data_IF_604370876450
#
_entry.id   IF_604370876450
#
_cell.length_a   1.000
_cell.length_b   1.000
_cell.length_c   1.000
_cell.angle_alpha   90.00
_cell.angle_beta   90.00
_cell.angle_gamma   90.00
#
_symmetry.space_group_name_H-M   'P 1'
#
loop_
_entity.id
_entity.type
_entity.pdbx_description
1 polymer ?
#
# COMPACT_ATOMS: atom_id res chain seq x y z
N UNK A 1 -21.63 -27.97 1.89
CA UNK A 1 -20.57 -27.89 0.51
C UNK A 1 -21.69 -27.03 -0.09
N UNK A 2 -22.17 -25.40 -0.53
CA UNK A 2 -22.59 -24.80 -1.87
C UNK A 2 -21.48 -25.18 -2.63
N UNK A 3 -21.28 -26.13 -3.51
CA UNK A 3 -20.89 -25.92 -4.87
C UNK A 3 -20.44 -24.20 -5.53
N UNK A 4 -19.13 -23.89 -5.22
CA UNK A 4 -18.64 -22.85 -5.53
C UNK A 4 -19.18 -21.81 -6.63
N UNK A 5 -20.32 -21.84 -7.25
CA UNK A 5 -20.68 -21.50 -8.92
C UNK A 5 -19.93 -19.88 -9.13
N UNK A 6 -19.39 -19.89 -10.61
CA UNK A 6 -18.56 -18.83 -10.93
C UNK A 6 -19.24 -18.47 -12.08
N UNK A 7 -19.18 -17.01 -12.01
CA UNK A 7 -20.05 -16.33 -13.00
C UNK A 7 -19.91 -17.13 -14.42
N UNK A 8 -19.23 -17.33 -15.15
CA UNK A 8 -18.98 -18.33 -16.95
C UNK A 8 -19.32 -19.70 -16.29
N UNK A 9 -19.88 -20.39 -15.27
CA UNK A 9 -20.19 -21.88 -14.81
C UNK A 9 -21.54 -22.06 -15.62
N UNK A 10 -21.91 -23.35 -16.04
CA UNK A 10 -23.06 -24.06 -16.84
C UNK A 10 -23.41 -22.88 -18.10
N UNK A 11 -24.18 -21.32 -18.04
CA UNK A 11 -24.74 -21.23 -19.31
C UNK A 11 -24.14 -20.02 -18.93
N UNK A 12 -23.78 -19.27 -18.05
CA UNK A 12 -22.56 -18.17 -17.98
C UNK A 12 -21.84 -17.66 -18.55
N UNK A 13 -21.25 -18.95 -19.23
CA UNK A 13 -19.98 -18.27 -20.60
C UNK A 13 -20.94 -17.88 -21.80
N UNK A 14 -21.68 -18.33 -22.20
CA UNK A 14 -22.56 -18.04 -23.13
C UNK A 14 -23.98 -17.09 -22.97
N UNK A 15 -24.23 -16.03 -21.22
CA UNK A 15 -25.32 -15.40 -21.29
C UNK A 15 -24.40 -14.31 -20.87
N UNK A 16 -23.57 -13.96 -20.10
CA UNK A 16 -22.37 -12.95 -20.09
C UNK A 16 -21.57 -12.03 -21.37
N UNK A 17 -21.22 -12.52 -22.48
CA UNK A 17 -20.90 -11.53 -23.70
C UNK A 17 -22.24 -11.15 -24.14
N UNK A 18 -23.51 -11.76 -24.34
CA UNK A 18 -24.52 -11.08 -25.34
C UNK A 18 -24.80 -9.74 -24.37
N UNK A 19 -24.83 -10.30 -22.92
CA UNK A 19 -25.73 -8.93 -22.08
C UNK A 19 -24.72 -7.83 -22.01
N UNK A 20 -22.94 -8.59 -22.15
CA UNK A 20 -21.79 -7.19 -21.93
C UNK A 20 -22.21 -6.33 -23.52
N UNK A 21 -22.23 -6.74 -24.55
CA UNK A 21 -22.94 -6.38 -25.79
C UNK A 21 -24.04 -5.50 -25.62
N UNK A 22 -25.11 -6.17 -25.45
CA UNK A 22 -26.35 -5.28 -25.24
C UNK A 22 -26.32 -3.97 -24.49
N UNK A 23 -25.59 -4.07 -23.77
CA UNK A 23 -25.04 -2.88 -22.72
C UNK A 23 -24.07 -1.63 -23.15
N UNK A 24 -23.09 -2.57 -23.91
CA UNK A 24 -22.11 -1.94 -24.82
C UNK A 24 -23.17 -0.99 -26.22
N UNK A 25 -23.95 -1.82 -26.72
CA UNK A 25 -24.61 -1.16 -28.10
C UNK A 25 -25.95 -0.08 -27.20
N UNK A 26 -26.24 -0.24 -26.42
CA UNK A 26 -27.09 0.16 -26.11
C UNK A 26 -26.70 1.53 -25.39
N UNK A 27 -25.14 1.79 -24.87
CA UNK A 27 -24.90 3.03 -24.03
C UNK A 27 -24.51 3.57 -25.66
N UNK A 28 -23.55 3.16 -26.75
CA UNK A 28 -23.32 3.82 -28.30
C UNK A 28 -24.71 4.11 -28.32
N UNK A 29 -25.85 3.70 -28.82
CA UNK A 29 -26.70 4.17 -29.52
C UNK A 29 -27.83 5.29 -28.93
N UNK A 30 -27.64 4.93 -27.43
CA UNK A 30 -29.29 5.23 -26.62
C UNK A 30 -28.66 6.36 -25.01
N UNK A 31 -27.04 6.29 -25.09
CA UNK A 31 -26.78 7.47 -23.92
C UNK A 31 -27.38 8.98 -24.13
N UNK A 32 -27.50 9.51 -25.48
CA UNK A 32 -27.60 10.68 -25.81
C UNK A 32 -29.98 10.93 -25.43
N UNK A 33 -30.09 9.62 -25.29
CA UNK A 33 -31.67 9.88 -25.29
C UNK A 33 -31.95 9.94 -23.65
N UNK A 34 -31.14 9.70 -22.56
CA UNK A 34 -30.75 9.50 -21.01
C UNK A 34 -29.40 9.77 -20.69
N UNK A 35 -29.22 11.62 -20.44
CA UNK A 35 -28.14 12.29 -20.60
C UNK A 35 -27.90 11.96 -18.64
N UNK A 36 -29.24 11.93 -17.91
CA UNK A 36 -29.26 11.89 -16.47
C UNK A 36 -28.44 10.79 -15.58
N UNK A 37 -28.83 9.22 -16.48
CA UNK A 37 -28.73 7.80 -16.14
C UNK A 37 -27.42 7.73 -16.86
N UNK A 38 -26.88 8.61 -17.93
CA UNK A 38 -25.46 8.15 -19.11
C UNK A 38 -24.58 7.78 -17.74
N UNK A 39 -24.01 8.48 -17.12
CA UNK A 39 -22.70 8.43 -16.10
C UNK A 39 -22.91 7.22 -15.63
N UNK A 40 -24.40 6.90 -14.70
CA UNK A 40 -24.56 6.03 -14.34
C UNK A 40 -24.44 4.12 -14.99
N UNK A 41 -24.97 4.38 -15.81
CA UNK A 41 -24.95 3.36 -16.63
C UNK A 41 -23.42 2.57 -17.25
N UNK A 42 -22.53 3.56 -17.45
CA UNK A 42 -21.06 3.59 -17.46
C UNK A 42 -20.66 3.07 -16.79
N UNK A 43 -20.64 3.61 -14.92
CA UNK A 43 -20.05 3.12 -14.05
C UNK A 43 -20.58 1.55 -13.62
N UNK A 44 -22.13 1.70 -13.90
CA UNK A 44 -22.78 0.05 -13.43
C UNK A 44 -22.18 -1.13 -14.46
N UNK A 45 -21.89 -0.39 -15.89
CA UNK A 45 -20.91 -1.48 -16.81
C UNK A 45 -19.58 -1.89 -16.73
N UNK A 46 -19.21 -0.68 -16.25
CA UNK A 46 -17.85 -0.64 -15.83
C UNK A 46 -17.07 -1.95 -14.39
N UNK A 47 -18.24 -1.06 -13.70
CA UNK A 47 -18.09 -2.38 -12.39
C UNK A 47 -18.67 -3.68 -11.98
N UNK A 48 -20.14 -4.21 -12.71
CA UNK A 48 -19.67 -5.19 -13.34
C UNK A 48 -19.15 -6.22 -14.21
N UNK A 49 -18.34 -5.57 -15.50
CA UNK A 49 -16.95 -5.74 -16.08
C UNK A 49 -16.06 -6.13 -14.95
N UNK A 50 -15.85 -5.21 -13.98
CA UNK A 50 -14.70 -5.42 -13.08
C UNK A 50 -14.55 -7.01 -11.61
N UNK A 51 -15.99 -6.69 -11.78
CA UNK A 51 -16.40 -7.94 -10.33
C UNK A 51 -16.78 -8.83 -11.33
N UNK A 52 -16.80 -9.44 -12.47
CA UNK A 52 -17.17 -10.36 -13.74
C UNK A 52 -15.83 -11.06 -13.48
N UNK A 53 -14.31 -10.25 -14.16
CA UNK A 53 -13.29 -10.61 -14.27
C UNK A 53 -12.91 -11.06 -12.66
N UNK A 54 -13.14 -10.23 -11.97
CA UNK A 54 -12.42 -10.53 -10.55
C UNK A 54 -12.70 -12.08 -10.29
N UNK A 55 -14.04 -12.42 -9.74
CA UNK A 55 -14.57 -13.82 -9.40
C UNK A 55 -14.60 -14.59 -10.72
N UNK A 56 -14.22 -14.58 -11.73
CA UNK A 56 -13.92 -15.70 -12.96
C UNK A 56 -12.22 -16.16 -12.70
N UNK A 57 -11.34 -14.97 -12.57
CA UNK A 57 -9.87 -15.27 -12.54
C UNK A 57 -9.95 -15.48 -11.27
N UNK A 58 -10.03 -15.47 -9.78
CA UNK A 58 -10.06 -15.60 -8.74
C UNK A 58 -10.57 -17.18 -8.98
N UNK A 59 -11.90 -17.33 -9.13
CA UNK A 59 -12.15 -19.35 -9.56
C UNK A 59 -11.06 -20.04 -10.32
N UNK A 60 -10.96 -19.37 -11.88
CA UNK A 60 -10.30 -19.95 -12.21
C UNK A 60 -8.80 -20.39 -12.07
N UNK A 61 -7.91 -19.54 -11.13
CA UNK A 61 -7.06 -19.81 -10.69
C UNK A 61 -6.75 -21.07 -9.61
N UNK A 62 -7.68 -20.23 -8.87
CA UNK A 62 -8.21 -21.24 -7.32
C UNK A 62 -7.83 -22.79 -7.85
N UNK A 63 -8.25 -23.22 -9.13
CA UNK A 63 -8.76 -24.63 -9.40
C UNK A 63 -7.43 -24.50 -9.73
N UNK A 64 -6.03 -24.03 -9.76
CA UNK A 64 -5.09 -24.95 -10.89
C UNK A 64 -3.46 -24.63 -10.13
N UNK A 65 -3.73 -23.18 -9.41
CA UNK A 65 -2.65 -22.90 -8.58
C UNK A 65 -3.01 -22.62 -6.86
N UNK A 66 -2.12 -23.16 -6.22
CA UNK A 66 -2.18 -22.60 -4.07
C UNK A 66 -1.53 -21.53 -4.17
N UNK A 67 -2.02 -21.39 -2.81
CA UNK A 67 -1.38 -19.94 -2.36
C UNK A 67 -1.88 -18.89 -2.52
N UNK A 68 -0.73 -17.93 -2.52
CA UNK A 68 -1.34 -16.52 -3.08
C UNK A 68 -1.95 -16.31 -4.40
N UNK A 69 -1.54 -16.99 -5.72
CA UNK A 69 -1.78 -17.02 -6.95
C UNK A 69 -3.50 -16.51 -7.26
N UNK A 70 -4.49 -16.71 -6.75
CA UNK A 70 -5.73 -16.64 -7.36
C UNK A 70 -5.83 -14.80 -6.47
N UNK A 71 -5.66 -15.06 -5.54
CA UNK A 71 -5.98 -13.45 -5.09
C UNK A 71 -4.90 -12.30 -5.99
N UNK A 72 -3.71 -12.98 -5.96
CA UNK A 72 -2.82 -12.28 -6.98
C UNK A 72 -3.01 -11.59 -8.48
N UNK A 73 -3.79 -12.58 -9.16
CA UNK A 73 -4.25 -13.06 -10.42
C UNK A 73 -4.76 -12.01 -10.29
N UNK A 74 -5.82 -12.05 -9.44
CA UNK A 74 -7.70 -11.46 -9.53
C UNK A 74 -6.98 -9.96 -9.38
N UNK A 75 -6.02 -9.60 -8.20
CA UNK A 75 -5.95 -7.92 -8.17
C UNK A 75 -5.12 -7.38 -9.55
N UNK A 76 -3.96 -8.61 -10.41
CA UNK A 76 -3.46 -8.10 -11.32
C UNK A 76 -4.60 -7.45 -12.23
N UNK A 77 -5.26 -8.31 -12.47
CA UNK A 77 -6.53 -8.54 -13.50
C UNK A 77 -7.27 -7.11 -13.70
N UNK A 78 -7.69 -7.00 -12.56
CA UNK A 78 -8.66 -5.50 -11.97
C UNK A 78 -7.73 -4.59 -11.61
N UNK A 79 -6.47 -4.56 -11.62
CA UNK A 79 -5.48 -3.25 -11.62
C UNK A 79 -4.76 -3.19 -12.99
N UNK A 80 -5.10 -4.30 -14.27
CA UNK A 80 -4.73 -4.10 -15.74
C UNK A 80 -5.94 -3.32 -16.13
N UNK A 81 -7.18 -3.45 -15.61
CA UNK A 81 -8.14 -3.10 -15.86
C UNK A 81 -8.49 -1.68 -16.17
N UNK A 82 -8.13 -1.07 -14.72
CA UNK A 82 -8.16 0.43 -14.24
C UNK A 82 -6.88 1.24 -14.93
N UNK A 83 -5.49 0.54 -14.74
CA UNK A 83 -4.65 0.69 -16.21
C UNK A 83 -4.68 1.19 -17.22
N UNK A 84 -5.33 -0.08 -17.91
CA UNK A 84 -5.77 0.11 -19.29
C UNK A 84 -7.18 1.25 -19.76
N UNK A 85 -7.82 1.42 -18.65
CA UNK A 85 -8.64 2.66 -18.65
C UNK A 85 -8.00 3.53 -18.84
N UNK A 86 -7.38 4.19 -17.91
CA UNK A 86 -6.26 5.18 -17.89
C UNK A 86 -5.57 5.49 -19.05
N UNK A 87 -4.82 4.72 -20.11
CA UNK A 87 -4.19 4.38 -20.65
C UNK A 87 -5.29 4.59 -22.14
N UNK A 88 -6.29 3.69 -22.04
CA UNK A 88 -7.44 3.77 -23.58
C UNK A 88 -7.78 5.46 -23.55
N UNK A 89 -7.86 6.34 -22.68
CA UNK A 89 -8.23 7.72 -23.34
C UNK A 89 -7.54 8.51 -24.57
N UNK A 90 -6.45 7.89 -24.90
CA UNK A 90 -5.77 8.10 -26.44
C UNK A 90 -6.26 7.44 -27.30
N UNK A 91 -6.64 5.57 -26.90
CA UNK A 91 -7.03 4.97 -27.93
C UNK A 91 -8.35 4.42 -28.48
N UNK A 92 -9.28 4.92 -27.44
CA UNK A 92 -10.28 4.88 -26.98
C UNK A 92 -11.22 5.86 -27.53
N UNK A 93 -12.06 6.69 -28.62
CA UNK A 93 -12.61 7.64 -29.00
C UNK A 93 -14.18 7.32 -28.02
N UNK A 94 -14.70 6.46 -27.96
CA UNK A 94 -15.75 6.23 -27.35
C UNK A 94 -15.12 4.44 -26.68
N UNK A 95 -16.43 4.19 -25.46
CA UNK A 95 -16.97 5.21 -24.46
C UNK A 95 -15.90 6.16 -23.45
N UNK A 96 -14.58 5.63 -23.62
CA UNK A 96 -12.99 5.94 -22.27
C UNK A 96 -12.82 7.56 -22.39
N UNK A 97 -12.81 8.21 -23.61
CA UNK A 97 -11.86 9.32 -24.01
C UNK A 97 -13.70 10.31 -23.69
N UNK A 98 -14.91 9.62 -24.57
CA UNK A 98 -16.21 10.38 -24.70
C UNK A 98 -16.38 11.04 -23.10
N UNK A 99 -16.25 10.03 -22.42
CA UNK A 99 -16.95 9.83 -21.17
C UNK A 99 -15.57 9.85 -20.05
N UNK A 100 -14.62 10.81 -20.11
CA UNK A 100 -12.84 10.59 -19.54
C UNK A 100 -13.14 10.99 -17.66
N UNK A 101 -13.63 11.35 -17.53
CA UNK A 101 -14.20 11.87 -16.10
C UNK A 101 -14.72 11.10 -15.47
N UNK A 102 -16.11 10.40 -16.11
CA UNK A 102 -16.76 9.13 -15.58
C UNK A 102 -15.72 7.89 -14.61
N UNK A 103 -15.23 8.22 -16.36
CA UNK A 103 -14.21 6.32 -16.07
C UNK A 103 -12.82 6.74 -15.44
N UNK A 104 -12.35 8.09 -14.71
CA UNK A 104 -11.33 8.37 -14.27
C UNK A 104 -11.64 8.26 -12.89
N UNK A 105 -12.94 9.15 -12.62
CA UNK A 105 -13.06 9.40 -10.91
C UNK A 105 -14.02 8.69 -10.77
N UNK A 106 -15.01 7.75 -11.49
CA UNK A 106 -16.36 6.88 -10.82
C UNK A 106 -16.06 5.47 -11.11
N UNK A 107 -15.04 5.07 -12.20
CA UNK A 107 -14.60 4.04 -11.97
C UNK A 107 -13.04 3.50 -11.61
N UNK A 108 -11.99 4.31 -12.51
CA UNK A 108 -10.42 3.87 -12.10
C UNK A 108 -10.04 4.12 -10.82
N UNK A 109 -10.67 5.26 -10.10
CA UNK A 109 -9.94 6.06 -9.07
C UNK A 109 -10.73 4.94 -7.70
N UNK A 110 -11.91 5.20 -7.54
CA UNK A 110 -12.42 4.22 -6.87
C UNK A 110 -12.46 2.29 -7.30
N UNK A 111 -12.33 2.09 -7.87
CA UNK A 111 -12.06 0.76 -7.86
C UNK A 111 -10.43 0.53 -7.51
N UNK A 112 -9.37 1.64 -7.72
CA UNK A 112 -8.03 1.48 -7.14
C UNK A 112 -8.03 1.68 -5.73
N UNK A 113 -8.86 2.63 -4.87
CA UNK A 113 -9.25 2.37 -3.64
C UNK A 113 -9.38 1.49 -3.08
N UNK A 114 -10.66 0.79 -3.57
CA UNK A 114 -11.05 -0.67 -3.48
C UNK A 114 -9.97 -1.47 -3.24
N UNK A 115 -8.75 -2.04 -4.63
CA UNK A 115 -8.07 -2.34 -4.39
C UNK A 115 -6.89 -2.30 -3.87
N UNK A 116 -6.57 -1.51 -3.20
CA UNK A 116 -5.91 -0.70 -2.01
C UNK A 116 -5.80 -1.25 -0.65
N UNK A 117 -7.48 -1.56 -0.42
CA UNK A 117 -7.71 -2.01 0.97
C UNK A 117 -7.50 -3.45 0.74
N UNK A 118 -8.09 -3.90 -0.57
CA UNK A 118 -8.30 -5.26 -0.33
C UNK A 118 -6.70 -5.87 -0.10
N UNK A 119 -5.85 -5.84 -1.53
CA UNK A 119 -4.16 -5.29 -1.01
C UNK A 119 -3.63 -5.46 0.02
N UNK A 120 -3.91 -4.48 0.75
CA UNK A 120 -3.72 -4.29 2.10
C UNK A 120 -3.91 -5.23 3.08
N UNK A 121 -5.51 -5.56 3.55
CA UNK A 121 -5.87 -6.54 3.70
C UNK A 121 -5.05 -8.32 3.66
N UNK A 122 -4.82 -8.23 2.37
CA UNK A 122 -4.01 -9.47 2.09
C UNK A 122 -3.01 -9.89 2.53
N UNK A 123 -2.12 -8.52 2.31
CA UNK A 123 -0.35 -8.62 2.61
C UNK A 123 -0.33 -8.49 4.18
N UNK A 124 -1.71 -8.06 5.29
CA UNK A 124 -1.37 -8.52 6.83
C UNK A 124 -1.88 -9.57 6.89
N UNK A 125 -2.99 -10.03 6.45
CA UNK A 125 -3.36 -12.00 6.61
C UNK A 125 -2.79 -13.06 6.12
N UNK A 126 -2.46 -12.89 4.64
CA UNK A 126 -1.94 -14.09 4.20
C UNK A 126 -0.43 -14.71 4.06
N UNK A 127 0.24 -14.92 4.66
CA UNK A 127 1.31 -15.67 4.39
C UNK A 127 2.23 -15.73 2.86
N UNK A 128 1.31 -15.51 1.84
CA UNK A 128 1.51 -14.87 0.69
C UNK A 128 3.03 -16.30 -0.53
N UNK A 129 2.36 -17.35 -0.05
CA UNK A 129 2.94 -18.39 -0.58
C UNK A 129 3.00 -18.53 -2.38
N UNK A 130 4.34 -18.26 -2.56
CA UNK A 130 4.42 -18.47 -4.58
C UNK A 130 4.65 -19.74 -4.52
N UNK A 131 4.36 -20.65 -3.86
CA UNK A 131 4.35 -22.14 -4.82
C UNK A 131 4.01 -22.10 -6.06
N UNK A 132 4.31 -22.80 -7.02
CA UNK A 132 5.84 -23.65 -7.06
C UNK A 132 7.00 -22.49 -7.24
N UNK A 133 6.58 -21.41 -7.33
CA UNK A 133 7.60 -20.18 -7.93
C UNK A 133 8.78 -20.25 -6.08
N UNK A 134 9.88 -20.10 -6.26
CA UNK A 134 11.15 -19.60 -5.17
C UNK A 134 10.39 -18.19 -4.40
N UNK A 135 10.44 -18.65 -3.12
CA UNK A 135 9.95 -17.24 -2.30
C UNK A 135 11.42 -16.24 -2.55
N UNK A 136 10.99 -14.88 -2.82
CA UNK A 136 11.91 -13.94 -3.23
C UNK A 136 12.03 -12.56 -2.03
N UNK A 137 12.42 -12.47 -0.73
CA UNK A 137 12.09 -11.28 0.10
C UNK A 137 11.48 -10.37 -0.92
N UNK A 138 10.45 -9.02 -0.83
CA UNK A 138 10.36 -8.55 -1.34
C UNK A 138 9.67 -8.08 -2.94
N UNK A 139 10.53 -9.26 -3.55
CA UNK A 139 10.22 -9.41 -4.99
C UNK A 139 8.96 -10.44 -5.24
N UNK A 140 8.83 -11.00 -4.04
CA UNK A 140 7.42 -12.12 -4.60
C UNK A 140 6.02 -11.18 -4.93
N UNK A 141 5.15 -12.45 -4.82
CA UNK A 141 3.86 -11.60 -5.93
C UNK A 141 3.01 -10.58 -5.15
N UNK A 142 3.12 -10.97 -3.86
CA UNK A 142 2.60 -9.35 -3.27
C UNK A 142 3.47 -8.30 -3.20
N UNK A 143 4.35 -8.36 -2.86
CA UNK A 143 5.72 -7.09 -3.38
C UNK A 143 5.16 -6.60 -4.52
N UNK A 144 5.76 -7.01 -5.66
CA UNK A 144 5.52 -6.52 -7.10
C UNK A 144 3.92 -5.67 -7.27
N UNK A 145 3.03 -6.73 -6.26
CA UNK A 145 1.55 -6.32 -6.75
C UNK A 145 1.13 -4.53 -6.14
N UNK A 146 1.58 -5.07 -4.89
CA UNK A 146 1.90 -3.60 -3.92
C UNK A 146 2.71 -2.33 -4.84
N UNK A 147 3.57 -2.44 -4.97
CA UNK A 147 4.63 -1.54 -6.36
C UNK A 147 3.36 -1.52 -7.23
N UNK A 148 3.09 -2.13 -7.93
CA UNK A 148 2.33 -1.33 -8.98
C UNK A 148 0.84 -1.24 -8.93
N UNK A 149 0.41 -1.47 -7.69
CA UNK A 149 -0.90 -0.96 -7.12
C UNK A 149 -0.08 0.90 -6.56
N UNK A 150 0.44 1.05 -6.03
CA UNK A 150 1.25 2.22 -5.41
C UNK A 150 1.04 3.21 -6.72
N UNK A 151 1.78 2.62 -7.93
CA UNK A 151 2.44 3.50 -9.27
C UNK A 151 1.07 3.57 -9.98
N UNK A 152 0.72 2.40 -10.06
CA UNK A 152 -1.15 2.93 -10.82
C UNK A 152 -1.94 4.27 -9.92
N UNK A 153 -1.89 3.49 -8.42
CA UNK A 153 -2.28 5.54 -7.58
C UNK A 153 -2.10 6.24 -7.64
N UNK A 154 -0.61 6.38 -7.93
CA UNK A 154 0.23 7.73 -8.07
C UNK A 154 0.01 8.37 -9.66
N UNK A 155 -0.25 7.38 -10.38
CA UNK A 155 -0.63 7.34 -11.85
C UNK A 155 -2.57 8.21 -11.94
N UNK A 156 -3.21 7.70 -11.23
CA UNK A 156 -4.49 7.93 -11.26
C UNK A 156 -4.54 9.60 -10.37
N UNK A 157 -3.60 9.39 -9.43
CA UNK A 157 -3.65 10.76 -8.69
C UNK A 157 -3.21 12.20 -9.97
N UNK A 158 -1.99 12.19 -10.34
CA UNK A 158 -1.95 12.61 -11.39
C UNK A 158 -2.87 13.52 -12.67
N UNK A 159 -3.20 12.35 -12.92
CA UNK A 159 -4.56 12.39 -14.08
C UNK A 159 -6.14 13.23 -13.09
N UNK A 160 -6.36 12.92 -12.07
CA UNK A 160 -7.55 13.17 -11.13
C UNK A 160 -7.27 14.63 -10.64
N UNK A 161 -5.72 14.75 -10.58
CA UNK A 161 -5.79 16.69 -9.83
C UNK A 161 -6.05 17.86 -10.88
N UNK A 162 -5.93 17.60 -12.26
CA UNK A 162 -6.21 18.79 -12.90
C UNK A 162 -8.27 18.59 -13.26
N UNK A 163 -8.88 17.67 -12.75
CA UNK A 163 -10.31 17.69 -13.06
C UNK A 163 -10.96 18.52 -12.49
N UNK A 164 -11.75 19.41 -12.96
CA UNK A 164 -12.44 20.71 -12.14
C UNK A 164 -13.67 19.77 -10.67
N UNK A 165 -14.25 20.48 -10.00
CA UNK A 165 -14.82 19.76 -9.32
C UNK A 165 -14.47 18.32 -8.68
N UNK A 166 -13.62 17.73 -8.70
CA UNK A 166 -13.07 16.51 -8.01
C UNK A 166 -13.19 16.26 -7.09
N UNK A 167 -14.12 15.21 -6.56
CA UNK A 167 -15.06 14.61 -5.47
C UNK A 167 -13.70 14.06 -4.36
N UNK A 168 -12.60 13.66 -4.97
CA UNK A 168 -11.60 13.54 -4.13
C UNK A 168 -10.37 14.37 -4.30
N UNK A 169 -11.11 15.69 -4.22
CA UNK A 169 -10.38 16.76 -4.32
C UNK A 169 -8.90 16.67 -3.23
N UNK A 170 -9.45 16.56 -1.76
CA UNK A 170 -8.67 16.21 -0.60
C UNK A 170 -7.61 15.13 -0.85
N UNK A 171 -7.98 14.14 -0.91
CA UNK A 171 -7.14 13.06 -1.49
C UNK A 171 -6.05 13.11 -2.17
N UNK A 172 -6.48 13.84 -3.30
CA UNK A 172 -5.55 14.11 -4.63
C UNK A 172 -4.39 15.18 -4.16
N UNK A 173 -4.73 16.19 -3.51
CA UNK A 173 -3.86 17.23 -2.92
C UNK A 173 -2.89 16.86 -1.84
N UNK A 174 -3.60 15.95 -0.87
CA UNK A 174 -2.80 15.33 0.06
C UNK A 174 -1.41 15.08 -0.08
N UNK A 175 -0.44 15.49 0.92
CA UNK A 175 1.11 15.35 1.13
C UNK A 175 0.62 13.71 1.90
N UNK A 176 0.89 12.44 0.66
CA UNK A 176 0.83 11.32 1.40
C UNK A 176 2.12 10.74 1.82
N UNK A 177 3.21 11.87 2.04
CA UNK A 177 4.80 11.46 2.29
C UNK A 177 5.07 10.58 3.75
N UNK A 178 3.84 10.93 4.48
CA UNK A 178 3.99 10.57 6.22
C UNK A 178 2.81 9.26 5.86
N UNK A 179 1.96 9.30 5.36
CA UNK A 179 0.79 8.22 5.06
C UNK A 179 1.84 6.71 4.51
N UNK A 180 2.71 7.35 3.58
CA UNK A 180 3.30 5.53 2.68
C UNK A 180 4.64 5.49 3.77
N UNK A 181 5.26 6.55 4.32
CA UNK A 181 6.70 6.14 5.30
C UNK A 181 5.60 5.61 6.23
N UNK A 182 4.91 5.75 7.02
CA UNK A 182 4.41 4.44 8.16
C UNK A 182 3.86 3.26 7.42
N UNK A 183 3.23 3.07 6.02
CA UNK A 183 2.73 2.32 5.30
C UNK A 183 3.98 1.27 4.69
N UNK A 184 5.26 1.78 4.75
CA UNK A 184 6.18 1.27 4.24
C UNK A 184 6.99 0.29 5.45
N UNK A 185 6.70 1.09 6.69
CA UNK A 185 7.40 0.28 7.62
C UNK A 185 6.72 -0.63 7.87
N UNK A 186 5.13 -0.61 7.82
CA UNK A 186 4.15 -1.62 8.10
C UNK A 186 4.53 -3.08 7.27
N UNK A 187 4.86 -2.68 6.31
CA UNK A 187 4.71 -3.67 5.17
C UNK A 187 6.18 -4.33 5.24
N UNK A 188 7.36 -3.32 5.21
CA UNK A 188 8.87 -4.20 5.91
C UNK A 188 8.53 -5.00 7.18
N UNK A 189 7.85 -4.16 8.03
CA UNK A 189 7.62 -5.48 9.23
C UNK A 189 6.82 -6.69 8.88
N UNK A 190 5.72 -6.90 7.83
CA UNK A 190 5.16 -7.61 7.51
C UNK A 190 6.24 -8.57 6.40
N UNK A 191 6.89 -8.07 5.69
CA UNK A 191 7.30 -8.69 4.20
C UNK A 191 8.71 -9.36 5.44
N UNK A 192 9.44 -8.96 6.52
CA UNK A 192 9.89 -9.49 7.54
C UNK A 192 9.47 -10.55 8.13
N UNK A 193 8.22 -10.60 8.94
CA UNK A 193 7.15 -11.64 9.32
C UNK A 193 7.30 -12.72 8.68
N UNK A 194 6.80 -12.52 6.88
CA UNK A 194 6.93 -13.56 5.76
C UNK A 194 8.24 -13.77 5.23
N UNK A 195 8.95 -13.43 5.51
CA UNK A 195 10.20 -14.00 5.06
C UNK A 195 10.84 -15.20 6.30
N UNK A 196 10.83 -14.77 7.47
CA UNK A 196 11.12 -15.67 8.63
C UNK A 196 10.39 -16.84 8.60
N UNK A 197 8.61 -16.69 8.42
CA UNK A 197 7.74 -17.71 8.41
C UNK A 197 8.07 -18.40 7.16
N UNK A 198 8.59 -18.00 5.74
CA UNK A 198 9.33 -18.78 4.88
C UNK A 198 10.00 -19.89 4.91
N UNK A 199 10.74 -19.17 5.60
CA UNK A 199 12.75 -19.46 5.27
C UNK A 199 12.73 -20.64 6.96
N UNK A 200 12.24 -20.52 8.09
CA UNK A 200 12.33 -21.13 8.83
C UNK A 200 11.25 -21.93 9.56
N UNK A 201 10.20 -22.17 8.33
CA UNK A 201 8.89 -22.67 8.49
C UNK A 201 8.25 -22.68 9.99
N UNK A 202 8.13 -21.21 10.48
CA UNK A 202 7.07 -20.64 11.13
C UNK A 202 6.17 -20.47 10.62
N UNK A 203 4.73 -21.09 11.03
CA UNK A 203 2.96 -21.02 10.81
C UNK A 203 2.81 -19.47 11.00
N UNK A 204 1.90 -19.21 9.66
CA UNK A 204 1.59 -17.46 9.87
C UNK A 204 0.31 -17.35 10.75
N UNK A 205 0.94 -17.34 11.74
CA UNK A 205 -0.37 -17.62 12.85
C UNK A 205 0.64 -16.28 14.26
N UNK A 206 -0.36 -15.31 14.87
CA UNK A 206 0.24 -14.46 15.63
C UNK A 206 1.04 -14.98 16.78
N UNK A 207 0.31 -15.85 17.19
CA UNK A 207 0.88 -16.49 18.51
C UNK A 207 2.53 -17.41 17.89
N UNK A 208 2.73 -18.04 17.02
CA UNK A 208 3.49 -18.23 16.38
C UNK A 208 4.62 -17.52 16.25
N UNK A 209 4.03 -16.44 14.94
CA UNK A 209 5.36 -15.63 14.87
C UNK A 209 5.98 -14.50 16.32
N UNK A 210 4.60 -14.15 17.04
CA UNK A 210 5.15 -13.44 18.11
C UNK A 210 6.69 -14.48 19.01
N UNK A 211 6.12 -15.57 19.17
CA UNK A 211 7.17 -16.30 20.07
C UNK A 211 8.25 -17.03 19.15
N UNK A 212 8.81 -16.42 17.82
CA UNK A 212 9.89 -16.89 17.22
C UNK A 212 10.90 -15.67 17.24
N UNK A 213 11.77 -15.72 18.09
CA UNK A 213 13.12 -15.28 18.64
C UNK A 213 13.85 -14.43 17.44
N UNK A 214 13.73 -15.41 15.66
CA UNK A 214 14.50 -15.19 14.79
C UNK A 214 13.69 -13.91 14.45
N UNK A 215 12.21 -14.19 14.27
CA UNK A 215 11.56 -12.52 13.72
C UNK A 215 11.55 -11.47 14.84
N UNK A 216 11.41 -11.49 16.40
CA UNK A 216 12.04 -10.22 17.23
C UNK A 216 13.46 -9.52 16.91
N UNK A 217 14.48 -10.66 16.47
CA UNK A 217 15.74 -10.31 16.63
C UNK A 217 15.84 -9.59 14.82
N UNK A 218 15.06 -10.08 14.12
CA UNK A 218 15.46 -9.25 12.49
C UNK A 218 14.51 -7.83 12.61
N UNK A 219 12.93 -8.21 13.20
CA UNK A 219 12.14 -6.32 13.28
C UNK A 219 13.22 -5.86 13.93
N UNK A 220 14.07 -6.13 15.15
CA UNK A 220 15.00 -5.16 16.22
C UNK A 220 15.88 -4.48 15.01
N UNK A 221 16.40 -5.48 14.84
CA UNK A 221 17.65 -4.89 13.43
C UNK A 221 16.59 -4.12 12.07
N UNK A 222 15.72 -4.58 11.58
CA UNK A 222 15.03 -3.61 10.48
C UNK A 222 14.91 -2.29 10.88
N UNK A 223 14.03 -2.36 12.31
CA UNK A 223 13.24 -1.06 12.87
C UNK A 223 14.71 0.11 12.84
N UNK A 224 15.78 -0.55 13.87
CA UNK A 224 16.94 0.40 13.91
C UNK A 224 17.53 0.57 12.50
N UNK A 225 17.45 0.11 11.69
CA UNK A 225 17.79 -0.20 10.46
C UNK A 225 16.88 1.39 9.14
N UNK A 226 15.68 1.56 9.84
CA UNK A 226 15.35 2.27 9.59
C UNK A 226 15.24 3.68 9.90
N UNK A 227 15.23 3.75 11.16
CA UNK A 227 15.19 4.48 12.39
C UNK A 227 16.34 5.49 11.97
N UNK A 228 17.96 4.39 12.10
CA UNK A 228 18.87 5.13 11.49
C UNK A 228 18.81 6.53 10.03
N UNK A 229 18.32 5.39 9.38
CA UNK A 229 18.34 5.96 7.97
C UNK A 229 17.47 7.09 7.69
N UNK A 230 15.96 7.12 8.52
CA UNK A 230 15.29 8.18 9.00
C UNK A 230 16.18 9.10 9.50
N UNK A 231 17.11 9.33 10.65
CA UNK A 231 17.78 10.49 10.70
C UNK A 231 19.06 10.99 10.49
N UNK A 232 19.80 10.06 9.55
CA UNK A 232 20.40 10.45 8.30
C UNK A 232 19.81 11.15 7.22
N UNK A 233 18.92 10.60 6.55
CA UNK A 233 17.84 11.21 5.78
C UNK A 233 17.64 12.74 6.20
N UNK A 234 17.13 12.72 7.29
CA UNK A 234 16.92 14.40 7.94
C UNK A 234 17.85 15.06 7.86
N UNK A 235 19.14 14.66 8.20
CA UNK A 235 20.75 15.25 7.79
C UNK A 235 20.47 15.83 6.57
N UNK A 236 20.76 14.87 5.52
CA UNK A 236 21.40 14.92 4.18
C UNK A 236 19.91 15.86 3.56
N UNK A 237 18.90 15.98 3.91
CA UNK A 237 17.42 16.79 3.00
C UNK A 237 17.84 17.74 4.08
N UNK A 238 18.07 18.02 5.07
CA UNK A 238 17.97 19.26 6.12
C UNK A 238 16.43 19.53 6.26
N UNK A 239 16.13 18.28 6.79
CA UNK A 239 14.85 18.19 7.51
C UNK A 239 14.81 18.08 8.41
N UNK A 240 14.56 18.96 9.97
CA UNK A 240 14.36 18.75 10.85
C UNK A 240 13.19 17.69 11.21
N UNK A 241 12.23 17.76 11.12
CA UNK A 241 11.29 16.84 10.85
C UNK A 241 11.16 15.44 10.77
N UNK A 242 12.05 15.53 9.40
CA UNK A 242 12.65 13.57 9.15
C UNK A 242 13.22 13.65 9.93
N UNK A 243 14.21 13.83 10.99
CA UNK A 243 15.06 13.93 11.74
C UNK A 243 14.38 13.27 13.22
N UNK A 244 13.63 13.90 13.57
CA UNK A 244 12.64 14.17 14.52
C UNK A 244 12.09 12.74 14.63
N UNK A 245 11.35 12.71 13.62
CA UNK A 245 10.65 11.35 13.13
C UNK A 245 11.59 10.06 12.94
N UNK A 246 13.20 9.90 12.84
CA UNK A 246 13.92 8.85 12.59
C UNK A 246 13.94 8.72 14.28
N UNK A 247 14.76 9.82 15.22
CA UNK A 247 15.16 9.68 16.35
C UNK A 247 14.10 9.44 17.23
N UNK A 248 12.84 9.64 16.44
CA UNK A 248 11.46 8.97 17.97
C UNK A 248 11.15 7.25 17.50
N UNK A 249 11.45 7.16 15.87
CA UNK A 249 11.26 5.42 16.29
C UNK A 249 12.48 5.06 16.49
N UNK A 250 13.86 5.48 16.45
CA UNK A 250 15.04 5.15 17.04
C UNK A 250 14.67 4.54 18.83
N UNK A 251 14.21 5.47 19.64
CA UNK A 251 13.48 5.36 20.75
C UNK A 251 12.74 4.41 21.06
N UNK A 252 11.58 4.37 20.36
CA UNK A 252 10.87 3.18 20.21
C UNK A 252 11.81 2.00 20.27
N UNK A 253 12.74 1.43 19.14
CA UNK A 253 13.38 0.15 19.38
C UNK A 253 14.63 -0.05 20.16
N UNK A 254 14.51 1.03 21.10
CA UNK A 254 15.17 1.28 22.24
C UNK A 254 14.62 0.44 22.90
N UNK A 255 13.67 1.11 23.23
CA UNK A 255 12.56 0.55 24.28
C UNK A 255 12.28 -0.78 24.17
N UNK A 256 11.61 -1.30 22.81
CA UNK A 256 11.47 -2.11 22.39
C UNK A 256 12.15 -3.56 22.68
N UNK A 257 13.79 -3.46 22.60
CA UNK A 257 15.14 -3.94 22.85
C UNK A 257 15.14 -4.59 24.41
N UNK A 258 14.68 -3.20 25.10
CA UNK A 258 14.94 -3.40 26.82
C UNK A 258 13.95 -4.49 27.48
N UNK A 259 12.79 -4.09 26.47
CA UNK A 259 11.25 -5.09 27.38
C UNK A 259 11.28 -6.54 26.98
N UNK A 260 11.54 -6.59 25.49
CA UNK A 260 10.95 -7.67 24.34
C UNK A 260 12.13 -8.78 24.42
N UNK A 261 13.62 -7.80 23.62
CA UNK A 261 14.68 -8.65 23.73
C UNK A 261 15.91 -9.04 24.32
N UNK A 262 15.68 -8.27 25.99
CA UNK A 262 16.47 -8.35 26.30
C UNK A 262 15.90 -9.31 27.61
N UNK A 263 14.72 -9.40 27.84
CA UNK A 263 14.01 -10.30 28.48
C UNK A 263 14.37 -11.92 28.58
N UNK A 264 14.71 -12.53 27.26
CA UNK A 264 15.15 -13.79 27.09
C UNK A 264 16.87 -13.90 26.81
N UNK A 265 17.30 -12.55 26.86
CA UNK A 265 19.18 -12.60 27.27
C UNK A 265 19.36 -13.69 28.87
N UNK A 266 20.50 -14.20 28.77
CA UNK A 266 21.45 -14.62 29.90
C UNK A 266 22.07 -12.59 30.48
N UNK A 267 22.43 -13.04 32.00
CA UNK A 267 22.87 -11.61 32.08
C UNK A 267 24.23 -11.05 31.76
N UNK A 268 25.03 -11.86 31.28
CA UNK A 268 25.92 -11.68 30.35
C UNK A 268 25.72 -11.04 28.53
N UNK A 269 25.08 -11.76 27.99
CA UNK A 269 23.99 -11.72 26.96
C UNK A 269 23.71 -9.87 26.86
N UNK A 270 22.51 -9.34 28.31
CA UNK A 270 22.04 -8.55 28.71
C UNK A 270 23.53 -7.01 28.67
N UNK A 271 24.50 -7.48 28.62
CA UNK A 271 25.48 -6.49 29.17
C UNK A 271 26.18 -5.90 27.70
N UNK A 272 26.68 -7.16 27.07
CA UNK A 272 26.75 -6.92 25.65
C UNK A 272 26.14 -6.20 24.98
N UNK A 273 24.44 -6.56 25.11
CA UNK A 273 23.48 -5.70 23.98
C UNK A 273 23.12 -4.14 24.80
N UNK A 274 23.68 -3.89 26.19
CA UNK A 274 23.73 -2.71 26.23
C UNK A 274 24.82 -1.67 25.78
N UNK A 275 26.16 -2.56 26.12
CA UNK A 275 27.55 -1.19 24.83
C UNK A 275 26.95 -1.60 23.70
N UNK A 276 26.65 -2.25 23.00
CA UNK A 276 25.93 -2.51 21.39
C UNK A 276 25.63 -1.61 21.28
N UNK A 277 24.29 -0.83 22.08
CA UNK A 277 23.12 -0.14 21.85
C UNK A 277 23.76 0.81 22.37
N UNK A 278 24.11 0.97 23.59
CA UNK A 278 25.27 2.50 24.02
C UNK A 278 26.36 3.21 22.65
N UNK A 279 26.77 2.11 21.95
CA UNK A 279 28.27 2.38 21.01
C UNK A 279 27.42 2.87 19.84
N UNK A 280 26.18 2.13 19.47
CA UNK A 280 25.06 2.47 18.16
C UNK A 280 24.57 4.21 18.41
N UNK A 281 23.91 4.63 19.47
CA UNK A 281 23.59 5.62 19.87
C UNK A 281 24.48 6.78 19.97
N UNK A 282 26.17 6.61 20.36
CA UNK A 282 26.83 7.46 20.26
C UNK A 282 27.72 7.31 19.08
N UNK A 283 27.25 6.61 17.80
CA UNK A 283 27.67 6.74 16.86
C UNK A 283 26.78 7.56 16.21
N UNK A 284 25.38 7.66 15.92
CA UNK A 284 24.24 7.88 15.75
C UNK A 284 24.20 9.28 15.87
N UNK A 285 24.79 9.98 17.85
CA UNK A 285 24.80 11.37 17.67
C UNK A 285 26.02 12.22 17.05
N UNK A 286 26.91 11.29 17.19
CA UNK A 286 28.32 12.07 16.11
C UNK A 286 28.05 12.42 14.49
N UNK A 287 27.03 10.86 14.16
CA UNK A 287 26.82 10.92 12.39
C UNK A 287 25.94 11.72 12.25
N UNK A 288 25.17 11.93 12.83
CA UNK A 288 23.97 12.48 12.65
C UNK A 288 23.41 13.44 13.23
N UNK A 289 24.20 14.57 13.77
CA UNK A 289 23.50 16.09 14.38
C UNK A 289 21.86 16.68 13.89
N UNK A 290 21.05 16.94 14.85
CA UNK A 290 20.37 17.91 14.58
C UNK A 290 20.29 18.64 13.97
N UNK A 291 19.56 18.47 12.21
CA UNK A 291 19.67 19.71 11.78
C UNK A 291 19.19 21.49 11.73
N UNK A 292 19.55 22.33 11.95
CA UNK A 292 19.39 23.59 12.22
C UNK A 292 17.21 23.69 12.11
N UNK A 293 16.91 24.62 13.07
CA UNK A 293 15.67 25.01 12.41
C UNK A 293 15.27 25.96 11.55
N UNK A 294 14.48 25.64 10.55
CA UNK A 294 13.67 27.19 9.48
C UNK A 294 13.54 28.44 10.46
N UNK A 295 14.55 29.30 9.79
CA UNK A 295 14.55 30.42 9.92
C UNK A 295 13.25 31.32 10.22
N UNK A 296 12.24 30.57 10.38
CA UNK A 296 10.88 31.15 10.29
C UNK A 296 9.77 30.76 11.51
N UNK A 297 10.39 29.99 12.47
CA UNK A 297 10.10 29.47 13.81
C UNK A 297 10.38 30.74 15.13
N UNK A 298 11.85 30.84 14.69
CA UNK A 298 12.39 32.02 16.07
C UNK A 298 11.98 33.01 15.84
N UNK A 299 11.37 33.79 14.55
CA UNK A 299 10.74 34.74 14.38
C UNK A 299 9.39 34.96 15.12
N UNK A 300 8.08 33.92 15.24
CA UNK A 300 7.19 34.13 16.10
C UNK A 300 7.45 34.47 17.80
N UNK A 301 8.40 32.90 17.86
CA UNK A 301 8.67 32.93 19.54
C UNK A 301 9.32 34.12 20.00
N UNK A 302 10.01 35.36 19.23
CA UNK A 302 11.33 36.23 19.64
C UNK A 302 9.95 37.30 19.37
N UNK A 303 9.18 37.69 18.46
CA UNK A 303 8.07 38.76 18.26
C UNK A 303 7.34 38.61 19.46
N UNK A 304 6.54 37.19 19.60
CA UNK A 304 5.50 37.09 20.28
C UNK A 304 6.00 37.12 22.02
N UNK A 305 7.25 37.15 22.69
CA UNK A 305 8.11 37.28 23.38
C UNK A 305 8.15 38.64 23.69
N UNK A 306 8.19 39.40 22.54
CA UNK A 306 8.75 41.09 22.97
C UNK A 306 7.23 41.86 23.14
N UNK A 307 6.14 41.42 22.21
CA UNK A 307 4.51 41.83 21.93
C UNK A 307 3.99 41.63 23.77
N UNK A 308 4.58 40.38 25.11
CA UNK A 308 4.19 40.37 25.70
C UNK A 308 4.79 41.12 26.89
N UNK A 309 6.17 41.66 26.37
CA UNK A 309 6.91 42.59 27.27
C UNK A 309 6.78 43.81 27.06
N UNK A 310 5.88 44.59 26.66
CA UNK A 310 5.35 45.43 26.09
C UNK A 310 4.36 45.77 26.63
N UNK A 311 3.63 44.86 27.19
CA UNK A 311 1.85 45.14 27.63
C UNK A 311 1.79 45.14 29.17
#
# INVERSE_FOLDING_TARGET
MLAQSHPLDEWGWAAWPPVLATHYLFLRRREGSFPRLAAGLHVGGFWTLAALVAAEIYWQVDRVAEGVWPLAATTAAVLALASATMAGRRRLSWPVAAHWRTYLLACAGPLLVVLAVVVLGVAVSHDGDPTPLLFLPVLNPLGVLIGLQLAALLAWRRLAEPQPDNPFESLVTARWTPALAVLGLVLATVETARTVGHWLDVPWELEALWDATELQTSLSILWAVIGLSGMVAGVRMVRRTVWVAGASWMAVVVVKLFLVDLSSLTALGRVVSFIVVGVLLLIVGYLAPVPPAAAGEETEEVEGAEETSEA
#
